data_IF_023776973466
#
_entry.id   IF_023776973466
#
_cell.length_a   1.000
_cell.length_b   1.000
_cell.length_c   1.000
_cell.angle_alpha   90.00
_cell.angle_beta   90.00
_cell.angle_gamma   90.00
#
_symmetry.space_group_name_H-M   'P 1'
#
loop_
_entity.id
_entity.type
_entity.pdbx_description
1 polymer ?
#
# COMPACT_ATOMS: atom_id res chain seq x y z
N UNK A 1 -32.59 14.54 -11.84
CA UNK A 1 -31.40 14.60 -12.09
C UNK A 1 -31.16 13.37 -13.05
N UNK A 2 -30.34 13.16 -14.31
CA UNK A 2 -30.10 12.66 -15.21
C UNK A 2 -29.94 11.52 -14.22
N UNK A 3 -29.62 10.14 -15.28
CA UNK A 3 -29.30 8.83 -14.59
C UNK A 3 -27.82 9.16 -14.64
N UNK A 4 -27.02 9.39 -15.51
CA UNK A 4 -26.22 9.96 -15.84
C UNK A 4 -25.33 10.51 -14.52
N UNK A 5 -25.77 11.57 -14.02
CA UNK A 5 -25.49 12.27 -12.92
C UNK A 5 -25.21 11.73 -11.31
N UNK A 6 -26.04 11.00 -11.99
CA UNK A 6 -26.02 9.93 -10.01
C UNK A 6 -25.11 8.74 -10.48
N UNK A 7 -24.66 8.19 -11.87
CA UNK A 7 -24.08 7.14 -11.59
C UNK A 7 -22.45 8.14 -11.52
N UNK A 8 -22.23 9.09 -12.00
CA UNK A 8 -20.86 10.22 -12.10
C UNK A 8 -20.86 10.09 -10.34
N UNK A 9 -21.72 10.58 -9.60
CA UNK A 9 -21.67 10.98 -8.38
C UNK A 9 -21.32 9.76 -6.95
N UNK A 10 -22.12 8.21 -7.19
CA UNK A 10 -21.78 7.40 -7.07
C UNK A 10 -20.21 6.69 -7.38
N UNK A 11 -19.91 6.89 -8.44
CA UNK A 11 -18.28 6.69 -9.03
C UNK A 11 -17.11 7.33 -8.09
N UNK A 12 -17.72 9.11 -8.26
CA UNK A 12 -16.94 9.86 -7.38
C UNK A 12 -16.75 9.45 -5.80
N UNK A 13 -17.93 9.80 -5.00
CA UNK A 13 -17.62 8.89 -3.95
C UNK A 13 -17.21 7.78 -3.62
N UNK A 14 -17.68 6.68 -4.39
CA UNK A 14 -16.69 5.59 -4.14
C UNK A 14 -15.24 5.10 -4.22
N UNK A 15 -14.96 6.23 -5.12
CA UNK A 15 -13.68 6.85 -5.62
C UNK A 15 -12.94 7.45 -4.36
N UNK A 16 -13.48 8.48 -3.48
CA UNK A 16 -13.28 9.03 -2.41
C UNK A 16 -13.16 8.19 -1.29
N UNK A 17 -13.89 7.53 -0.95
CA UNK A 17 -13.92 6.85 0.04
C UNK A 17 -12.90 5.71 0.17
N UNK A 18 -12.54 4.50 -1.29
CA UNK A 18 -11.59 3.74 -1.67
C UNK A 18 -10.08 5.10 -1.30
N UNK A 19 -10.49 5.88 -1.44
CA UNK A 19 -8.91 6.68 -0.98
C UNK A 19 -8.55 7.31 -0.16
N UNK A 20 -9.40 7.42 0.91
CA UNK A 20 -9.99 7.41 2.44
C UNK A 20 -9.09 6.65 3.00
N UNK A 21 -9.83 5.29 2.74
CA UNK A 21 -9.65 3.76 3.47
C UNK A 21 -8.24 3.63 3.57
N UNK A 22 -7.57 3.91 1.58
CA UNK A 22 -5.80 3.90 1.84
C UNK A 22 -4.94 4.91 2.45
N UNK A 23 -5.78 5.82 2.68
CA UNK A 23 -4.93 6.83 3.65
C UNK A 23 -4.69 6.38 4.90
N UNK A 24 -6.24 5.89 5.73
CA UNK A 24 -5.69 5.37 6.72
C UNK A 24 -5.23 4.24 7.03
N UNK A 25 -5.23 3.35 6.17
CA UNK A 25 -4.29 2.11 6.15
C UNK A 25 -2.73 2.33 5.82
N UNK A 26 -2.33 3.28 5.29
CA UNK A 26 -0.95 3.47 5.10
C UNK A 26 -0.28 4.65 6.50
N UNK A 27 -1.59 5.27 6.75
CA UNK A 27 -0.68 6.32 8.40
C UNK A 27 -0.64 5.25 9.34
N UNK A 28 -1.24 4.04 9.46
CA UNK A 28 -1.24 2.89 10.73
C UNK A 28 -0.10 2.27 10.50
N UNK A 29 0.24 1.67 9.24
CA UNK A 29 1.09 0.67 9.15
C UNK A 29 2.26 1.54 8.77
N UNK A 30 2.56 2.93 9.12
CA UNK A 30 3.92 3.59 9.01
C UNK A 30 4.50 4.77 10.33
N UNK A 31 5.28 4.23 10.54
CA UNK A 31 5.97 5.24 12.46
C UNK A 31 6.60 6.94 11.75
N UNK A 32 6.53 6.75 10.52
CA UNK A 32 6.76 8.05 10.19
C UNK A 32 5.54 9.16 9.11
N UNK A 33 5.20 10.41 9.22
CA UNK A 33 3.98 10.88 8.89
C UNK A 33 4.81 11.57 7.68
N UNK A 34 4.80 10.96 6.55
CA UNK A 34 5.08 11.52 5.32
C UNK A 34 3.86 11.68 4.51
N UNK A 35 3.54 12.66 3.52
CA UNK A 35 2.54 12.57 2.34
C UNK A 35 2.21 11.34 2.02
N UNK A 36 0.67 10.93 2.03
CA UNK A 36 -0.10 9.96 1.05
C UNK A 36 0.36 10.01 -0.55
N UNK A 37 1.10 8.93 -1.30
CA UNK A 37 0.83 8.99 -2.56
C UNK A 37 0.13 7.61 -2.56
N UNK A 38 -0.92 7.26 -3.60
CA UNK A 38 -1.16 6.26 -3.78
C UNK A 38 -0.59 5.34 -4.84
N UNK A 39 0.27 5.90 -5.53
CA UNK A 39 1.13 4.81 -6.03
C UNK A 39 1.53 4.28 -5.28
N UNK A 40 3.27 5.22 -4.47
CA UNK A 40 3.77 4.34 -3.21
C UNK A 40 3.12 3.17 -2.69
N UNK A 41 1.56 3.58 -2.21
CA UNK A 41 0.60 2.69 -1.62
C UNK A 41 0.53 1.25 -2.58
N UNK A 42 -0.02 1.44 -3.50
CA UNK A 42 0.02 0.55 -4.64
C UNK A 42 1.47 -0.41 -4.65
N UNK A 43 2.93 0.30 -4.98
CA UNK A 43 3.54 -0.80 -5.13
C UNK A 43 3.99 -1.12 -3.49
N UNK A 44 3.92 -0.88 -2.68
CA UNK A 44 4.09 -1.05 -1.52
C UNK A 44 2.82 -2.69 -1.08
N UNK A 45 1.57 -2.62 -1.33
CA UNK A 45 0.97 -3.55 -1.17
C UNK A 45 1.20 -4.70 -2.05
N UNK A 46 2.12 -4.16 -3.39
CA UNK A 46 1.99 -5.16 -4.23
C UNK A 46 3.27 -5.87 -4.00
N UNK A 47 4.64 -5.23 -3.51
CA UNK A 47 5.58 -5.96 -3.07
C UNK A 47 5.44 -6.72 -1.83
N UNK A 48 4.77 -6.14 -0.82
CA UNK A 48 4.59 -7.59 0.56
C UNK A 48 3.79 -8.32 0.16
N UNK A 49 2.96 -8.54 -0.76
CA UNK A 49 2.11 -9.78 -1.61
C UNK A 49 3.23 -10.77 -1.85
N UNK A 50 4.03 -10.41 -2.56
CA UNK A 50 5.20 -10.87 -3.48
C UNK A 50 6.19 -11.36 -1.99
N UNK A 51 6.68 -10.43 -1.49
CA UNK A 51 7.43 -11.17 -0.43
C UNK A 51 6.94 -12.38 0.76
N UNK A 52 5.58 -11.88 0.87
CA UNK A 52 4.66 -13.24 1.45
C UNK A 52 5.03 -13.79 1.02
N UNK A 53 5.11 -14.01 -0.48
CA UNK A 53 4.84 -15.49 -0.83
C UNK A 53 6.28 -16.09 -0.99
N UNK A 54 7.16 -14.73 -1.08
CA UNK A 54 8.22 -15.56 -0.82
C UNK A 54 9.12 -16.17 0.12
N UNK A 55 8.62 -15.26 1.30
CA UNK A 55 9.02 -15.72 2.72
C UNK A 55 7.98 -17.15 3.26
N UNK A 56 6.66 -17.32 2.79
CA UNK A 56 6.26 -18.33 2.97
C UNK A 56 7.16 -19.62 1.86
N UNK A 57 7.32 -19.61 0.42
CA UNK A 57 8.04 -20.51 -0.05
C UNK A 57 9.46 -20.96 0.33
N UNK A 58 10.31 -20.44 0.81
CA UNK A 58 11.48 -20.37 1.25
C UNK A 58 11.68 -20.49 2.57
N UNK A 59 10.66 -20.67 3.40
CA UNK A 59 10.94 -20.65 5.05
C UNK A 59 11.58 -19.25 5.53
N UNK A 60 12.05 -18.21 5.05
CA UNK A 60 12.72 -17.48 5.73
C UNK A 60 12.31 -16.86 6.84
N UNK A 61 12.96 -16.94 7.89
CA UNK A 61 13.20 -16.37 9.43
C UNK A 61 13.42 -14.77 9.65
N UNK A 62 12.03 -13.94 9.79
CA UNK A 62 12.09 -12.57 9.47
C UNK A 62 12.56 -12.07 11.11
N UNK A 63 12.52 -13.04 12.01
CA UNK A 63 13.34 -12.73 13.78
C UNK A 63 14.70 -12.29 13.28
N UNK A 64 15.67 -12.89 12.07
CA UNK A 64 17.09 -12.53 11.84
C UNK A 64 16.83 -10.63 11.50
N UNK A 65 17.53 -9.95 12.30
CA UNK A 65 17.91 -8.75 11.74
C UNK A 65 18.25 -7.99 10.44
N UNK A 66 18.87 -9.14 9.80
CA UNK A 66 19.29 -9.05 8.28
C UNK A 66 18.10 -8.87 7.84
N UNK A 67 17.70 -10.02 7.82
CA UNK A 67 16.21 -10.52 7.11
C UNK A 67 15.07 -9.28 6.92
N UNK A 68 15.06 -8.70 8.47
CA UNK A 68 13.99 -6.96 8.52
C UNK A 68 14.34 -6.26 7.71
N UNK A 69 15.91 -5.67 7.72
CA UNK A 69 16.47 -4.64 6.41
C UNK A 69 16.19 -4.70 5.34
N UNK A 70 16.60 -5.85 4.78
CA UNK A 70 16.58 -6.45 3.74
C UNK A 70 14.94 -5.94 2.85
N UNK A 71 14.06 -7.12 3.96
CA UNK A 71 12.46 -6.68 4.16
C UNK A 71 12.07 -5.50 3.82
N UNK A 72 12.12 -4.72 4.67
CA UNK A 72 12.31 -3.22 4.56
C UNK A 72 12.49 -2.53 3.50
N UNK A 73 13.53 -2.82 2.82
CA UNK A 73 14.09 -2.40 1.59
C UNK A 73 13.46 -2.87 0.36
N UNK A 74 13.36 -4.22 0.24
CA UNK A 74 12.63 -4.69 -0.61
C UNK A 74 10.92 -4.40 -0.87
N UNK A 75 9.87 -4.09 0.92
CA UNK A 75 8.89 -3.36 0.66
C UNK A 75 9.16 -2.12 -0.32
N UNK A 76 9.65 -1.22 0.17
CA UNK A 76 9.73 -0.11 -0.52
C UNK A 76 10.20 0.25 -1.53
N UNK A 77 10.36 -1.13 -2.36
CA UNK A 77 11.74 -1.02 -3.49
C UNK A 77 10.56 -0.24 -5.06
N UNK A 78 11.78 0.60 -5.47
CA UNK A 78 10.75 0.98 -6.33
C UNK A 78 9.56 1.91 -5.89
N UNK A 79 9.35 2.34 -4.55
CA UNK A 79 8.86 3.82 -4.48
C UNK A 79 9.12 4.97 -4.73
N UNK A 80 8.48 5.88 -5.07
CA UNK A 80 8.80 7.39 -5.54
C UNK A 80 9.49 8.13 -4.33
N UNK A 81 10.53 8.81 -4.58
CA UNK A 81 10.79 9.73 -3.43
C UNK A 81 9.76 10.69 -3.53
N UNK A 82 8.96 11.15 -2.35
CA UNK A 82 8.13 12.29 -2.17
C UNK A 82 9.18 13.18 -1.07
#
# INVERSE_FOLDING_TARGET
>A
MSTDQQALAFNFNTCMTALNLAKVDDKMNRTERTAFSITNYKRRRHNEKLLKLFIFKFDLDLEVEINQNEYLELLNYGTIYA
#
